data_IF_790277118553
#
_entry.id   IF_790277118553
#
_cell.length_a   1.000
_cell.length_b   1.000
_cell.length_c   1.000
_cell.angle_alpha   90.00
_cell.angle_beta   90.00
_cell.angle_gamma   90.00
#
_symmetry.space_group_name_H-M   'P 1'
#
loop_
_entity.id
_entity.type
_entity.pdbx_description
1 polymer ?
#
# COMPACT_ATOMS: atom_id res chain seq x y z
N UNK A 1 64.09 58.06 -5.82
CA UNK A 1 64.14 57.29 -5.06
C UNK A 1 63.37 56.87 -3.45
N UNK A 2 62.56 56.15 -3.65
CA UNK A 2 61.87 55.95 -2.48
C UNK A 2 60.45 55.04 -2.81
N UNK A 3 60.37 53.47 -2.67
CA UNK A 3 58.86 52.71 -2.67
C UNK A 3 58.64 52.76 -0.98
N UNK A 4 57.57 52.41 -1.28
CA UNK A 4 56.85 51.86 -0.06
C UNK A 4 55.93 52.84 0.76
N UNK A 5 54.60 52.84 1.31
CA UNK A 5 53.05 51.31 1.09
C UNK A 5 51.93 52.02 1.57
N UNK A 6 50.78 51.73 1.68
CA UNK A 6 50.38 50.37 2.06
C UNK A 6 48.39 50.58 1.31
N UNK A 7 47.90 49.03 1.23
CA UNK A 7 47.08 48.97 0.59
C UNK A 7 45.43 49.60 1.85
N UNK A 8 44.11 49.96 1.08
CA UNK A 8 43.24 49.19 2.01
C UNK A 8 41.74 49.01 0.95
N UNK A 9 41.11 47.88 1.46
CA UNK A 9 40.63 46.46 0.91
C UNK A 9 39.19 46.68 0.64
N UNK A 10 38.20 46.22 -0.16
CA UNK A 10 37.59 46.27 -0.60
C UNK A 10 36.13 45.20 0.13
N UNK A 11 34.64 46.00 0.26
CA UNK A 11 33.56 45.76 0.31
C UNK A 11 32.58 46.28 -0.36
N UNK A 12 32.17 45.39 -1.01
CA UNK A 12 30.89 45.49 -1.54
C UNK A 12 30.10 43.93 -1.06
N UNK A 13 29.15 44.04 0.07
CA UNK A 13 28.26 43.08 0.29
C UNK A 13 26.93 42.61 -0.71
N UNK A 14 26.95 42.01 -1.39
CA UNK A 14 26.31 41.16 -3.07
C UNK A 14 25.19 39.89 -1.41
N UNK A 15 24.00 41.12 -0.98
CA UNK A 15 23.20 39.60 -0.50
C UNK A 15 22.34 39.14 -1.75
N UNK A 16 22.59 37.60 -1.84
CA UNK A 16 22.35 37.05 -2.27
C UNK A 16 21.13 36.27 -1.50
N UNK A 17 19.51 36.80 -2.30
CA UNK A 17 18.62 36.05 -1.72
C UNK A 17 18.33 34.69 -2.41
N UNK A 18 18.60 33.80 -1.30
CA UNK A 18 18.19 32.30 -1.90
C UNK A 18 17.06 31.90 -2.20
N UNK A 19 15.87 32.00 -3.08
CA UNK A 19 14.88 31.09 -3.60
C UNK A 19 15.11 29.96 -3.43
N UNK A 20 14.87 28.87 -2.14
CA UNK A 20 14.93 27.74 -2.65
C UNK A 20 13.69 27.19 -3.44
N UNK A 21 13.43 26.87 -4.58
CA UNK A 21 11.97 26.35 -5.09
C UNK A 21 11.72 24.93 -4.19
N UNK A 22 10.51 25.32 -3.36
CA UNK A 22 10.05 24.33 -2.99
C UNK A 22 9.66 23.64 -4.29
N UNK A 23 10.30 22.42 -4.14
CA UNK A 23 9.71 21.12 -5.13
C UNK A 23 7.83 20.92 -5.25
N UNK A 24 7.59 21.13 -5.89
CA UNK A 24 6.28 20.86 -5.86
C UNK A 24 6.56 19.70 -5.84
N UNK A 25 5.75 18.94 -5.08
CA UNK A 25 5.28 17.45 -4.64
C UNK A 25 4.54 17.06 -5.11
N UNK A 26 4.13 16.37 -5.97
CA UNK A 26 3.23 15.42 -6.70
C UNK A 26 2.16 14.91 -5.55
N UNK A 27 0.94 15.43 -5.67
CA UNK A 27 -0.09 14.91 -4.46
C UNK A 27 -0.32 13.79 -5.61
N UNK A 28 0.21 12.82 -4.69
CA UNK A 28 -0.65 11.12 -5.07
C UNK A 28 -1.88 11.45 -5.76
N UNK A 29 -2.50 11.07 -6.35
CA UNK A 29 -3.93 10.85 -6.62
C UNK A 29 -4.48 10.00 -6.02
N UNK A 30 -5.26 10.94 -4.81
CA UNK A 30 -5.69 9.90 -3.96
C UNK A 30 -7.21 9.77 -4.71
N UNK A 31 -7.78 8.22 -5.04
CA UNK A 31 -8.57 7.86 -5.37
C UNK A 31 -9.94 7.95 -4.51
N UNK A 32 -10.71 8.60 -4.85
CA UNK A 32 -12.04 8.53 -3.81
C UNK A 32 -13.05 7.72 -4.23
N UNK A 33 -13.92 6.77 -3.68
CA UNK A 33 -15.24 6.17 -4.38
C UNK A 33 -16.25 6.97 -5.15
N UNK A 34 -15.98 8.42 -5.59
CA UNK A 34 -16.82 8.80 -6.46
C UNK A 34 -15.99 8.79 -7.64
N UNK A 35 -14.67 8.44 -7.56
CA UNK A 35 -13.85 8.46 -8.87
C UNK A 35 -14.55 7.01 -9.88
N UNK A 36 -14.72 6.12 -8.63
CA UNK A 36 -15.45 4.89 -9.17
C UNK A 36 -16.71 4.81 -9.61
N UNK A 37 -17.99 5.53 -9.01
CA UNK A 37 -18.86 5.82 -8.91
C UNK A 37 -19.43 6.61 -10.63
N UNK A 38 -19.16 5.42 -11.60
CA UNK A 38 -19.76 6.45 -12.89
C UNK A 38 -20.93 6.94 -12.79
N UNK A 39 -21.98 6.21 -12.60
CA UNK A 39 -23.50 6.47 -12.76
C UNK A 39 -23.94 7.57 -11.49
N UNK A 40 -23.23 7.49 -10.54
CA UNK A 40 -23.69 8.48 -9.46
C UNK A 40 -24.54 8.05 -8.46
N UNK A 41 -24.78 6.68 -8.34
CA UNK A 41 -26.05 5.89 -7.55
C UNK A 41 -25.51 6.02 -6.14
N UNK A 42 -23.78 5.78 -5.75
CA UNK A 42 -23.27 5.78 -4.86
C UNK A 42 -23.87 4.31 -4.23
N UNK A 43 -23.31 3.21 -5.19
CA UNK A 43 -23.34 1.86 -5.21
C UNK A 43 -22.30 1.89 -6.63
N UNK A 44 -20.65 1.03 -6.05
CA UNK A 44 -19.79 0.38 -6.83
C UNK A 44 -20.59 -0.98 -7.65
N UNK A 45 -21.08 -1.05 -8.90
CA UNK A 45 -21.34 -2.50 -9.45
C UNK A 45 -19.85 -2.69 -9.64
N UNK A 46 -19.85 -4.15 -10.19
CA UNK A 46 -18.84 -5.38 -10.18
C UNK A 46 -18.12 -4.32 -10.96
N UNK A 47 -18.83 -3.90 -12.52
CA UNK A 47 -18.34 -3.26 -13.38
C UNK A 47 -17.34 -1.76 -13.26
N UNK A 48 -17.99 -1.39 -12.39
CA UNK A 48 -17.17 0.26 -11.82
C UNK A 48 -16.02 -0.62 -11.14
N UNK A 49 -16.05 -0.99 -10.05
CA UNK A 49 -15.14 -1.38 -9.17
C UNK A 49 -14.27 -2.10 -10.12
N UNK A 50 -14.38 -3.07 -11.06
CA UNK A 50 -13.17 -3.89 -12.01
C UNK A 50 -12.21 -2.68 -12.87
N UNK A 51 -13.13 -2.17 -13.17
CA UNK A 51 -12.41 -0.43 -13.79
C UNK A 51 -11.93 0.00 -13.31
N UNK A 52 -12.09 0.70 -12.17
CA UNK A 52 -11.77 1.83 -11.29
C UNK A 52 -9.95 0.80 -10.36
N UNK A 53 -10.70 -0.28 -10.40
CA UNK A 53 -9.49 -0.76 -9.72
C UNK A 53 -8.17 -1.24 -10.57
N UNK A 54 -8.54 -1.57 -12.06
CA UNK A 54 -7.39 -1.73 -13.11
C UNK A 54 -6.68 -0.27 -13.16
N UNK A 55 -7.45 0.74 -12.83
CA UNK A 55 -6.92 2.42 -13.25
C UNK A 55 -6.45 2.41 -12.13
N UNK A 56 -6.22 2.40 -10.57
CA UNK A 56 -5.43 1.90 -9.51
C UNK A 56 -4.07 1.73 -9.81
N UNK A 57 -4.15 0.86 -10.57
CA UNK A 57 -2.58 0.08 -10.62
C UNK A 57 -1.44 -0.92 -9.41
N UNK A 58 -2.90 -0.78 -8.72
CA UNK A 58 -2.93 -1.88 -7.27
C UNK A 58 -2.13 -3.18 -7.64
N UNK A 59 -2.45 -3.44 -8.65
CA UNK A 59 -2.02 -5.07 -9.39
C UNK A 59 -0.37 -5.06 -9.73
N UNK A 60 -0.35 -4.04 -10.92
CA UNK A 60 1.27 -3.57 -11.47
C UNK A 60 1.76 -3.16 -10.59
N UNK A 61 1.40 -2.88 -9.38
CA UNK A 61 2.00 -2.41 -8.25
C UNK A 61 2.78 -3.66 -7.32
N UNK A 62 2.22 -5.19 -7.24
CA UNK A 62 2.34 -5.67 -6.76
C UNK A 62 2.68 -6.60 -7.59
N UNK A 63 2.51 -6.50 -8.28
CA UNK A 63 2.99 -7.54 -9.75
C UNK A 63 4.86 -7.20 -9.97
N UNK A 64 5.52 -7.34 -9.18
CA UNK A 64 7.16 -6.90 -9.07
C UNK A 64 7.90 -7.28 -9.84
N UNK A 65 7.50 -8.92 -10.64
CA UNK A 65 8.64 -9.35 -11.64
C UNK A 65 7.83 -9.34 -13.23
N UNK A 66 6.51 -8.26 -13.24
CA UNK A 66 6.25 -7.93 -14.21
C UNK A 66 5.62 -9.11 -14.99
N UNK A 67 5.02 -10.09 -14.69
CA UNK A 67 4.93 -11.09 -15.23
C UNK A 67 3.15 -11.61 -15.47
N UNK A 68 2.44 -10.79 -15.23
CA UNK A 68 1.04 -10.69 -15.37
C UNK A 68 0.32 -11.31 -14.05
N UNK A 69 0.84 -12.05 -13.24
CA UNK A 69 0.42 -12.47 -12.28
C UNK A 69 0.80 -12.28 -10.57
N UNK A 70 0.43 -12.44 -9.59
CA UNK A 70 1.09 -12.55 -8.33
C UNK A 70 1.60 -13.76 -7.51
N UNK A 71 2.63 -14.07 -7.35
CA UNK A 71 2.46 -14.94 -6.91
C UNK A 71 2.48 -14.77 -5.27
N UNK A 72 2.43 -15.77 -4.58
CA UNK A 72 2.13 -15.82 -2.61
C UNK A 72 3.10 -14.65 -1.98
N UNK A 73 4.20 -14.61 -2.96
CA UNK A 73 5.62 -13.99 -2.33
C UNK A 73 4.97 -12.47 -2.28
N UNK A 74 4.72 -12.20 -3.93
CA UNK A 74 4.16 -11.03 -3.89
C UNK A 74 2.78 -10.83 -3.52
N UNK A 75 1.98 -11.10 -3.38
CA UNK A 75 0.51 -11.02 -2.58
C UNK A 75 0.93 -10.72 -1.16
N UNK A 76 1.70 -11.92 -0.21
CA UNK A 76 2.46 -11.52 0.88
C UNK A 76 3.33 -9.86 1.30
N UNK A 77 3.77 -9.64 0.41
CA UNK A 77 4.51 -8.28 0.37
C UNK A 77 3.57 -7.81 -0.41
N UNK A 78 2.48 -7.10 -0.64
CA UNK A 78 1.79 -6.48 -0.88
C UNK A 78 0.62 -6.21 0.66
N UNK A 79 0.33 -7.06 1.31
CA UNK A 79 -0.22 -7.30 2.19
C UNK A 79 0.26 -6.97 3.49
N UNK A 80 1.96 -7.17 3.41
CA UNK A 80 2.88 -6.24 4.40
C UNK A 80 2.89 -4.97 4.20
N UNK A 81 2.93 -4.38 3.13
CA UNK A 81 2.67 -2.80 2.64
C UNK A 81 1.44 -2.30 3.12
N UNK A 82 0.43 -2.92 2.99
CA UNK A 82 -1.50 -2.37 3.52
C UNK A 82 -0.89 -2.23 4.97
N UNK A 83 -0.41 -3.29 5.47
CA UNK A 83 -0.42 -3.06 7.12
C UNK A 83 0.85 -1.87 7.65
N UNK A 84 1.91 -2.17 6.87
CA UNK A 84 2.81 -0.58 7.28
C UNK A 84 2.26 0.83 7.02
N UNK A 85 1.70 1.11 7.72
CA UNK A 85 0.61 2.31 7.26
C UNK A 85 1.77 3.92 7.14
N UNK A 86 2.68 3.71 7.57
CA UNK A 86 3.68 4.44 7.97
C UNK A 86 4.99 4.33 7.02
N UNK A 87 4.60 3.54 6.49
CA UNK A 87 6.05 2.67 5.68
C UNK A 87 7.30 2.70 5.92
N UNK A 88 7.44 2.34 7.12
CA UNK A 88 8.67 2.44 7.84
C UNK A 88 9.59 0.77 7.59
N UNK A 89 9.01 0.04 7.46
CA UNK A 89 9.30 -1.41 7.15
C UNK A 89 8.72 -2.26 8.41
N UNK A 90 8.25 -1.81 9.47
CA UNK A 90 8.24 -2.10 10.52
C UNK A 90 6.16 -2.18 11.36
N UNK A 91 5.92 -3.54 11.27
CA UNK A 91 4.34 -3.20 11.83
C UNK A 91 4.03 -3.21 13.25
N UNK A 92 3.67 -2.36 13.65
CA UNK A 92 3.62 -1.98 15.21
C UNK A 92 1.80 -2.77 15.87
N UNK A 93 1.47 -2.59 16.89
CA UNK A 93 0.50 -3.43 17.38
C UNK A 93 -1.09 -3.11 17.40
N UNK A 94 -0.68 -1.36 16.41
CA UNK A 94 -1.93 -0.72 16.13
C UNK A 94 -1.91 -1.04 14.79
N UNK A 95 -1.33 -1.13 14.28
CA UNK A 95 -1.52 -1.47 12.49
C UNK A 95 -1.52 -3.11 12.47
N UNK A 96 -0.73 -3.84 12.92
CA UNK A 96 -1.49 -5.11 13.68
C UNK A 96 -3.02 -5.54 13.23
N UNK A 97 -3.14 -4.98 14.32
CA UNK A 97 -4.54 -4.96 14.90
C UNK A 97 -5.87 -4.58 13.51
N UNK A 98 -5.38 -3.14 13.21
CA UNK A 98 -6.06 -2.92 11.60
C UNK A 98 -6.36 -3.94 10.28
N UNK A 99 -4.60 -4.04 10.50
CA UNK A 99 -4.65 -4.40 8.88
C UNK A 99 -5.09 -6.05 9.13
N UNK A 100 -4.74 -7.00 10.56
CA UNK A 100 -5.42 -8.33 10.48
C UNK A 100 -7.10 -8.24 11.02
N UNK A 101 -7.54 -6.98 11.31
CA UNK A 101 -9.36 -6.91 10.94
C UNK A 101 -9.76 -6.93 9.62
N UNK A 102 -8.63 -6.02 8.86
CA UNK A 102 -9.23 -5.78 7.56
C UNK A 102 -8.99 -7.25 6.76
N UNK A 103 -8.15 -7.52 6.95
CA UNK A 103 -7.80 -8.94 6.35
C UNK A 103 -8.59 -9.96 6.74
N UNK A 104 -8.38 -10.76 8.02
CA UNK A 104 -8.97 -11.54 8.38
C UNK A 104 -9.84 -11.44 9.52
N UNK A 105 -10.77 -10.31 9.20
CA UNK A 105 -11.96 -10.05 9.99
C UNK A 105 -12.00 -9.94 11.33
N UNK A 106 -13.06 -9.34 12.13
CA UNK A 106 -12.70 -8.62 13.26
C UNK A 106 -13.20 -10.22 14.36
N UNK A 107 -13.16 -11.51 14.35
CA UNK A 107 -13.07 -12.40 14.44
C UNK A 107 -11.45 -13.45 14.46
N UNK A 108 -10.85 -12.51 13.72
CA UNK A 108 -9.51 -13.01 13.99
C UNK A 108 -8.82 -12.66 15.20
N UNK A 109 -8.51 -14.03 15.68
CA UNK A 109 -7.66 -14.07 17.31
C UNK A 109 -6.45 -14.21 17.91
N UNK A 110 -5.35 -14.37 16.32
CA UNK A 110 -4.26 -14.90 16.72
C UNK A 110 -4.00 -13.61 17.66
N UNK A 111 -2.73 -13.42 18.60
CA UNK A 111 -1.99 -12.13 18.97
C UNK A 111 -1.22 -11.68 18.67
N UNK A 112 -0.89 -10.44 18.23
CA UNK A 112 0.71 -10.05 18.14
C UNK A 112 1.75 -10.48 18.60
N UNK A 113 2.10 -10.95 19.78
CA UNK A 113 2.62 -11.77 20.58
C UNK A 113 3.26 -12.90 19.58
N UNK A 114 2.23 -13.54 18.63
CA UNK A 114 2.87 -14.87 18.12
C UNK A 114 2.82 -14.78 16.70
N UNK A 115 3.53 -13.25 16.25
CA UNK A 115 4.22 -12.60 15.10
C UNK A 115 5.12 -11.90 15.74
N UNK A 116 5.57 -11.41 16.95
CA UNK A 116 6.30 -10.70 17.12
C UNK A 116 7.22 -11.63 17.99
N UNK A 117 7.99 -12.27 17.45
CA UNK A 117 8.80 -13.57 17.86
C UNK A 117 9.74 -13.47 18.14
N UNK A 118 10.57 -12.37 17.93
CA UNK A 118 11.96 -12.05 18.94
C UNK A 118 11.93 -10.78 19.91
N UNK A 119 10.72 -10.27 20.27
CA UNK A 119 10.08 -10.01 21.18
C UNK A 119 10.44 -8.53 21.12
N UNK A 120 11.09 -7.53 19.51
CA UNK A 120 11.43 -6.09 19.01
C UNK A 120 10.30 -5.12 19.74
N UNK A 121 9.05 -5.30 19.70
CA UNK A 121 7.67 -4.76 19.44
C UNK A 121 7.09 -4.11 18.44
N UNK A 122 8.01 -4.84 17.41
CA UNK A 122 7.67 -4.79 15.97
C UNK A 122 7.64 -5.53 15.27
N UNK A 123 7.16 -6.30 14.26
CA UNK A 123 6.42 -7.53 13.32
C UNK A 123 7.33 -6.92 11.71
N UNK A 124 8.85 -7.63 11.69
CA UNK A 124 9.56 -7.40 10.44
C UNK A 124 9.06 -8.64 9.23
N UNK A 125 10.08 -8.27 7.98
CA UNK A 125 9.49 -8.55 6.69
C UNK A 125 9.86 -9.89 6.92
N UNK A 126 10.52 -10.67 7.64
CA UNK A 126 10.74 -12.31 8.45
C UNK A 126 9.67 -12.46 8.87
N UNK A 127 9.56 -11.56 10.12
CA UNK A 127 8.39 -12.69 10.91
C UNK A 127 6.93 -12.62 10.38
N UNK A 128 6.44 -11.41 9.45
CA UNK A 128 5.36 -12.06 8.81
C UNK A 128 5.90 -12.75 7.42
N UNK A 129 6.88 -12.86 7.31
CA UNK A 129 6.74 -13.78 6.10
C UNK A 129 6.98 -15.83 6.78
N UNK A 130 6.74 -15.56 7.44
CA UNK A 130 6.88 -16.72 8.55
C UNK A 130 5.82 -16.96 9.03
N UNK A 131 4.67 -15.53 9.66
CA UNK A 131 3.49 -15.98 10.11
C UNK A 131 2.90 -16.00 8.86
N UNK A 132 2.81 -15.49 7.65
CA UNK A 132 1.63 -15.85 6.51
C UNK A 132 1.46 -16.97 6.13
N UNK A 133 -0.36 -16.87 6.23
CA UNK A 133 -1.29 -17.68 6.16
C UNK A 133 -2.38 -17.16 5.60
N UNK A 134 -2.58 -17.09 4.38
CA UNK A 134 -3.55 -16.48 3.52
C UNK A 134 -4.50 -17.38 3.08
N UNK A 135 -5.50 -17.43 3.62
CA UNK A 135 -6.96 -18.36 3.02
C UNK A 135 -7.79 -17.60 1.86
N UNK A 136 -7.09 -16.00 1.75
CA UNK A 136 -7.43 -15.11 0.33
C UNK A 136 -7.07 -15.79 -0.51
N UNK A 137 -5.56 -16.26 -0.80
CA UNK A 137 -4.40 -16.09 -1.94
C UNK A 137 -4.70 -17.58 -2.51
N UNK A 138 -5.10 -18.34 -1.43
CA UNK A 138 -5.88 -19.32 -1.71
C UNK A 138 -7.38 -19.64 -2.19
N UNK A 139 -7.92 -19.35 -1.15
CA UNK A 139 -9.47 -18.14 -1.90
C UNK A 139 -10.11 -18.18 -3.47
N UNK A 140 -8.68 -17.41 -3.71
CA UNK A 140 -9.00 -16.04 -4.86
C UNK A 140 -8.19 -16.95 -6.18
N UNK A 141 -7.67 -17.77 -5.86
CA UNK A 141 -6.95 -18.98 -6.89
C UNK A 141 -8.08 -19.51 -7.27
N UNK A 142 -9.05 -19.51 -8.14
CA UNK A 142 -10.03 -20.04 -8.70
C UNK A 142 -9.95 -21.25 -9.59
N UNK A 143 -8.24 -21.26 -10.65
CA UNK A 143 -8.09 -22.23 -11.26
C UNK A 143 -6.63 -23.22 -10.96
N UNK A 144 -6.39 -22.78 -9.40
CA UNK A 144 -5.83 -24.08 -8.64
C UNK A 144 -4.46 -24.18 -9.46
N UNK A 145 -3.37 -23.03 -10.35
CA UNK A 145 -2.51 -22.79 -10.51
C UNK A 145 -1.68 -22.02 -9.17
N UNK A 146 -1.70 -21.58 -8.74
CA UNK A 146 -0.64 -21.14 -7.59
C UNK A 146 -0.50 -19.90 -7.93
N UNK A 147 -0.76 -18.84 -8.73
CA UNK A 147 -1.14 -17.55 -8.99
C UNK A 147 -2.19 -17.13 -9.16
N UNK A 148 -2.11 -15.86 -8.94
CA UNK A 148 -3.22 -14.99 -8.94
C UNK A 148 -3.26 -13.95 -10.36
N UNK A 149 -4.11 -14.27 -11.28
CA UNK A 149 -4.74 -13.61 -12.30
C UNK A 149 -5.12 -12.06 -12.38
N UNK A 150 -5.05 -11.25 -12.50
CA UNK A 150 -5.54 -9.73 -12.66
C UNK A 150 -7.34 -9.77 -12.23
N UNK A 151 -7.90 -10.62 -12.94
CA UNK A 151 -9.20 -11.05 -12.92
C UNK A 151 -9.61 -11.71 -11.31
N UNK A 152 -8.38 -12.57 -11.36
CA UNK A 152 -9.23 -13.65 -9.90
C UNK A 152 -8.64 -12.46 -8.48
N UNK A 153 -7.53 -11.62 -8.24
CA UNK A 153 -7.21 -10.68 -7.60
C UNK A 153 -8.36 -9.62 -7.29
N UNK A 154 -8.88 -8.81 -8.44
CA UNK A 154 -9.94 -7.73 -8.70
C UNK A 154 -11.15 -8.72 -8.23
N UNK A 155 -11.32 -9.97 -8.70
CA UNK A 155 -12.43 -10.38 -8.23
C UNK A 155 -12.73 -10.66 -6.48
N UNK A 156 -11.85 -11.24 -6.11
CA UNK A 156 -11.72 -11.52 -4.97
C UNK A 156 -11.39 -10.29 -3.89
N UNK A 157 -10.78 -9.36 -4.44
CA UNK A 157 -11.50 -8.23 -3.62
C UNK A 157 -12.59 -7.80 -4.05
N UNK A 158 -13.08 -7.50 -4.89
CA UNK A 158 -14.67 -6.84 -5.00
C UNK A 158 -15.26 -7.92 -4.01
N UNK A 159 -15.28 -9.65 -3.78
CA UNK A 159 -16.16 -10.28 -3.54
C UNK A 159 -15.78 -9.94 -1.76
N UNK A 160 -14.62 -9.17 -1.22
CA UNK A 160 -14.28 -8.88 0.31
C UNK A 160 -14.83 -7.97 0.70
N UNK A 161 -14.94 -6.88 -0.62
CA UNK A 161 -16.02 -5.87 0.10
C UNK A 161 -16.83 -5.79 -0.25
N UNK A 162 -18.09 -6.17 -1.08
CA UNK A 162 -19.10 -6.86 -0.99
C UNK A 162 -19.59 -7.88 -0.17
N UNK A 163 -19.68 -7.03 1.64
CA UNK A 163 -20.05 -7.52 3.00
C UNK A 163 -21.33 -8.26 3.43
N UNK A 164 -22.34 -7.76 2.22
CA UNK A 164 -23.81 -8.33 2.65
C UNK A 164 -24.26 -9.39 1.26
N UNK A 165 -23.60 -9.63 0.13
CA UNK A 165 -23.26 -10.41 -0.41
C UNK A 165 -24.20 -10.07 -2.14
N UNK A 166 -24.82 -8.33 -2.06
CA UNK A 166 -26.20 -7.79 -2.80
C UNK A 166 -25.45 -7.52 -3.93
N UNK A 167 -24.47 -7.41 -4.81
CA UNK A 167 -23.45 -7.37 -5.83
C UNK A 167 -23.07 -5.84 -6.32
N UNK A 168 -23.02 -5.39 -4.99
CA UNK A 168 -22.77 -3.88 -4.90
C UNK A 168 -21.82 -3.38 -4.29
N UNK A 169 -20.84 -2.45 -4.05
CA UNK A 169 -20.38 -1.96 -2.72
C UNK A 169 -20.93 -0.48 -2.34
N UNK A 170 -21.40 -0.35 -1.52
CA UNK A 170 -21.78 1.07 -0.70
C UNK A 170 -21.29 1.52 0.01
N UNK A 171 -21.42 2.97 0.09
CA UNK A 171 -20.52 3.66 0.93
C UNK A 171 -20.43 3.04 2.36
N UNK A 172 -21.65 2.60 2.58
CA UNK A 172 -21.61 1.86 3.72
C UNK A 172 -20.51 0.60 4.61
N UNK A 173 -20.67 -0.26 3.14
CA UNK A 173 -19.41 -1.09 3.31
C UNK A 173 -17.55 -0.62 2.89
N UNK A 174 -17.78 0.84 2.57
CA UNK A 174 -16.27 1.23 2.37
C UNK A 174 -15.27 1.00 3.58
N UNK A 175 -16.16 0.65 4.82
CA UNK A 175 -14.60 0.36 5.69
C UNK A 175 -13.37 -0.18 5.77
N UNK A 176 -13.87 -1.41 4.76
CA UNK A 176 -13.02 -2.32 4.27
C UNK A 176 -12.06 -1.28 2.98
N UNK A 177 -12.37 -0.44 2.38
CA UNK A 177 -11.75 0.58 1.31
C UNK A 177 -10.91 1.96 2.00
N UNK A 178 -11.44 2.00 3.22
CA UNK A 178 -10.27 2.81 3.94
C UNK A 178 -8.81 2.28 4.50
N UNK A 179 -7.89 2.29 3.24
CA UNK A 179 -6.78 2.09 3.68
C UNK A 179 -5.89 1.71 1.84
N UNK A 180 -6.75 1.10 0.82
CA UNK A 180 -6.70 0.45 -0.01
C UNK A 180 -6.23 1.87 -1.56
N UNK A 181 -6.88 3.16 -1.20
CA UNK A 181 -7.23 3.99 -1.85
C UNK A 181 -6.53 5.40 -1.95
N UNK A 182 -5.42 5.16 -0.70
CA UNK A 182 -4.89 6.69 -0.40
C UNK A 182 -3.70 6.84 -1.28
N UNK A 183 -3.75 5.92 -2.11
CA UNK A 183 -2.49 5.78 -3.04
C UNK A 183 -1.17 5.72 -2.44
N UNK A 184 -0.59 5.59 -1.33
CA UNK A 184 0.24 5.54 -1.11
C UNK A 184 0.91 4.06 -1.28
N UNK A 185 -0.32 2.97 -1.23
CA UNK A 185 -0.37 1.76 -1.49
C UNK A 185 0.26 0.92 -2.68
N UNK A 186 0.14 2.20 -3.59
CA UNK A 186 0.31 1.83 -5.34
C UNK A 186 2.10 1.94 -5.94
N UNK A 187 2.69 3.04 -4.75
CA UNK A 187 4.17 3.10 -4.81
C UNK A 187 5.03 2.35 -3.96
N UNK A 188 4.39 1.35 -3.26
CA UNK A 188 5.22 0.52 -2.07
C UNK A 188 6.66 -0.25 -2.79
N UNK A 189 8.47 0.73 -3.13
CA UNK A 189 8.99 0.00 -3.46
C UNK A 189 9.75 -0.65 -2.35
N UNK A 190 8.66 -1.76 -1.69
CA UNK A 190 9.15 -2.94 -0.45
C UNK A 190 10.15 -4.38 -1.02
N UNK A 191 11.27 -4.19 -0.43
CA UNK A 191 12.00 -5.76 -1.22
C UNK A 191 10.98 -6.72 -0.35
N UNK A 192 10.56 -7.96 -1.04
CA UNK A 192 10.09 -9.10 -0.18
C UNK A 192 10.24 -9.13 0.45
N UNK A 193 9.05 -9.60 1.45
CA UNK A 193 8.73 -10.51 2.65
C UNK A 193 9.87 -11.82 2.19
N UNK A 194 10.07 -12.19 3.09
CA UNK A 194 10.59 -13.47 3.46
C UNK A 194 10.14 -14.28 3.20
N UNK A 195 11.08 -15.55 2.83
CA UNK A 195 10.18 -17.01 2.05
C UNK A 195 8.51 -17.06 2.73
N UNK A 196 7.81 -17.23 2.59
CA UNK A 196 6.35 -17.81 2.11
C UNK A 196 6.29 -19.12 2.13
N UNK A 197 6.43 -19.83 3.39
CA UNK A 197 6.12 -21.48 3.48
C UNK A 197 5.11 -22.18 2.97
#
# INVERSE_FOLDING_TARGET
>A
MKLADTFSVRTAALVTTLMIPVGAFAQAAEWTYTDWDNDGNLELSETEFQTGFAESGTFDAWDRDDDTFLSEGEFATGTFADWDTDNDLQITEEEYTVGAERWYGPDYNTPYTDWDADESGYIDRTEFGEGWDSDYYTAWDEDEDSLLSEDEYTAGVYDSADLNDDYVVTVEEEGWFEGWFDGDDVEAEIEEVGDVY
#
